data_IF_175662737776
#
_entry.id   IF_175662737776
#
_cell.length_a   1.000
_cell.length_b   1.000
_cell.length_c   1.000
_cell.angle_alpha   90.00
_cell.angle_beta   90.00
_cell.angle_gamma   90.00
#
_symmetry.space_group_name_H-M   'P 1'
#
loop_
_entity.id
_entity.type
_entity.pdbx_description
1 polymer ?
#
# COMPACT_ATOMS: atom_id res chain seq x y z
N UNK A 1 30.53 25.54 -71.45
CA UNK A 1 29.45 24.44 -71.30
C UNK A 1 30.33 23.51 -69.97
N UNK A 2 30.54 23.96 -68.90
CA UNK A 2 30.84 22.33 -67.98
C UNK A 2 31.37 22.89 -66.84
N UNK A 3 31.06 22.44 -65.60
CA UNK A 3 31.41 22.34 -64.08
C UNK A 3 30.32 22.87 -63.03
N UNK A 4 29.36 23.38 -63.21
CA UNK A 4 28.40 23.29 -61.78
C UNK A 4 27.84 22.17 -61.25
N UNK A 5 27.77 20.89 -61.75
CA UNK A 5 27.53 19.85 -61.19
C UNK A 5 28.06 19.61 -59.49
N UNK A 6 29.31 19.33 -59.73
CA UNK A 6 30.80 18.96 -59.03
C UNK A 6 29.92 19.73 -57.10
N UNK A 7 29.87 20.70 -57.51
CA UNK A 7 29.68 21.59 -56.29
C UNK A 7 28.43 20.74 -54.83
N UNK A 8 27.32 21.07 -55.54
CA UNK A 8 25.98 20.81 -55.25
C UNK A 8 26.07 19.50 -54.79
N UNK A 9 26.14 18.19 -55.31
CA UNK A 9 26.85 16.78 -55.41
C UNK A 9 27.81 16.79 -53.77
N UNK A 10 28.77 17.83 -53.97
CA UNK A 10 29.35 17.48 -52.75
C UNK A 10 29.17 18.21 -51.64
N UNK A 11 27.88 19.48 -51.24
CA UNK A 11 27.37 19.64 -50.53
C UNK A 11 26.09 18.99 -49.84
N UNK A 12 25.74 18.31 -50.79
CA UNK A 12 24.33 17.20 -50.61
C UNK A 12 25.50 15.56 -49.60
N UNK A 13 26.55 15.59 -50.26
CA UNK A 13 27.01 14.56 -49.74
C UNK A 13 27.68 14.72 -48.46
N UNK A 14 28.06 15.97 -48.20
CA UNK A 14 28.95 16.62 -46.85
C UNK A 14 27.44 16.45 -45.82
N UNK A 15 25.94 16.80 -45.70
CA UNK A 15 25.19 17.17 -45.36
C UNK A 15 24.38 15.33 -44.74
N UNK A 16 24.31 14.73 -45.83
CA UNK A 16 24.37 13.59 -45.59
C UNK A 16 25.09 12.97 -44.33
N UNK A 17 26.40 12.83 -44.44
CA UNK A 17 27.75 12.62 -43.91
C UNK A 17 27.32 13.54 -42.76
N UNK A 18 27.09 14.71 -42.30
CA UNK A 18 26.58 15.29 -41.12
C UNK A 18 25.49 14.66 -40.17
N UNK A 19 24.71 14.31 -40.86
CA UNK A 19 23.38 13.61 -40.32
C UNK A 19 23.61 12.19 -40.10
N UNK A 20 24.14 11.62 -41.28
CA UNK A 20 24.04 10.15 -41.20
C UNK A 20 24.70 9.63 -40.07
N UNK A 21 25.88 10.17 -40.21
CA UNK A 21 27.34 9.65 -39.06
C UNK A 21 26.62 9.82 -37.18
N UNK A 22 26.29 10.95 -37.09
CA UNK A 22 25.22 11.07 -35.52
C UNK A 22 24.19 9.80 -35.42
N UNK A 23 23.76 9.71 -36.91
CA UNK A 23 22.23 8.78 -36.74
C UNK A 23 22.57 7.35 -36.47
N UNK A 24 23.67 7.05 -37.33
CA UNK A 24 24.34 5.69 -37.78
C UNK A 24 24.83 5.40 -35.72
N UNK A 25 25.57 6.59 -35.09
CA UNK A 25 26.67 6.37 -33.57
C UNK A 25 25.05 6.13 -33.03
N UNK A 26 23.84 7.00 -33.06
CA UNK A 26 22.98 6.59 -32.15
C UNK A 26 22.12 5.17 -32.04
N UNK A 27 22.16 5.09 -33.21
CA UNK A 27 21.90 3.40 -33.60
C UNK A 27 22.59 2.34 -32.65
N UNK A 28 23.91 2.54 -33.13
CA UNK A 28 24.69 1.86 -32.90
C UNK A 28 24.90 1.36 -31.29
N UNK A 29 25.05 3.21 -30.60
CA UNK A 29 24.80 3.65 -29.45
C UNK A 29 23.54 2.36 -28.57
N UNK A 30 22.58 2.54 -29.51
CA UNK A 30 21.54 2.10 -28.88
C UNK A 30 21.10 0.16 -28.64
N UNK A 31 22.13 0.02 -30.11
CA UNK A 31 22.22 -1.92 -30.13
C UNK A 31 23.20 -2.86 -28.97
N UNK A 32 24.35 -1.60 -28.88
CA UNK A 32 25.36 -1.83 -27.69
C UNK A 32 24.99 -1.54 -26.55
N UNK A 33 23.86 -0.36 -26.26
CA UNK A 33 24.18 -0.30 -24.53
C UNK A 33 22.27 -0.88 -24.36
N UNK A 34 21.44 -0.87 -25.05
CA UNK A 34 20.42 -1.54 -25.20
C UNK A 34 20.49 -2.65 -24.29
N UNK A 35 21.29 -3.65 -24.24
CA UNK A 35 21.14 -5.39 -23.49
C UNK A 35 21.78 -4.88 -22.09
N UNK A 36 22.55 -3.35 -21.87
CA UNK A 36 22.55 -2.80 -20.75
C UNK A 36 21.10 -2.69 -19.78
N UNK A 37 20.19 -1.45 -20.59
CA UNK A 37 19.67 -0.97 -20.15
C UNK A 37 18.50 -2.01 -19.75
N UNK A 38 18.92 -3.27 -20.35
CA UNK A 38 17.40 -4.50 -20.00
C UNK A 38 17.72 -4.87 -18.34
N UNK A 39 19.08 -4.75 -18.15
CA UNK A 39 19.69 -5.96 -16.52
C UNK A 39 19.02 -4.64 -15.85
N UNK A 40 19.12 -3.36 -15.91
CA UNK A 40 19.06 -2.52 -15.33
C UNK A 40 17.55 -2.61 -14.54
N UNK A 41 16.37 -2.89 -15.08
CA UNK A 41 14.75 -3.16 -14.84
C UNK A 41 14.53 -4.66 -14.80
N UNK A 42 15.64 -5.93 -14.75
CA UNK A 42 15.66 -6.96 -13.93
C UNK A 42 15.65 -6.58 -12.46
N UNK A 43 14.68 -6.22 -11.59
CA UNK A 43 14.06 -6.68 -9.96
C UNK A 43 13.88 -8.26 -10.35
N UNK A 44 14.95 -9.09 -10.30
CA UNK A 44 14.95 -10.49 -9.54
C UNK A 44 13.94 -10.79 -8.61
N UNK A 45 12.68 -11.94 -8.79
CA UNK A 45 12.27 -11.92 -7.72
C UNK A 45 13.04 -12.77 -6.98
N UNK A 46 13.65 -11.98 -5.61
CA UNK A 46 14.00 -12.44 -4.81
C UNK A 46 13.45 -13.53 -3.94
N UNK A 47 14.48 -15.11 -3.83
CA UNK A 47 14.06 -16.10 -3.54
C UNK A 47 13.90 -15.91 -1.49
N UNK A 48 12.89 -16.16 -0.91
CA UNK A 48 12.75 -16.40 0.38
C UNK A 48 13.51 -17.87 0.22
N UNK A 49 14.20 -18.20 1.77
CA UNK A 49 14.92 -19.16 2.44
C UNK A 49 14.30 -20.58 1.96
N UNK A 50 12.81 -20.57 1.72
CA UNK A 50 11.87 -21.18 1.74
C UNK A 50 11.59 -21.56 0.38
N UNK A 51 12.53 -20.87 -0.60
CA UNK A 51 12.01 -20.86 -2.13
C UNK A 51 10.75 -20.37 -2.37
N UNK A 52 9.99 -19.68 -1.73
CA UNK A 52 8.45 -18.81 -2.04
C UNK A 52 9.09 -17.56 -2.96
N UNK A 53 8.41 -17.09 -3.38
CA UNK A 53 8.85 -15.39 -4.42
C UNK A 53 8.68 -14.28 -3.17
N UNK A 54 9.54 -13.42 -3.11
CA UNK A 54 9.19 -12.31 -2.05
C UNK A 54 8.46 -11.02 -2.18
N UNK A 55 7.84 -10.97 -1.17
CA UNK A 55 6.64 -10.18 -2.14
C UNK A 55 7.25 -8.91 -0.35
N UNK A 56 7.53 -7.76 -1.52
CA UNK A 56 8.19 -6.83 -0.93
C UNK A 56 6.92 -5.55 -1.11
N UNK A 57 5.93 -5.98 -0.43
CA UNK A 57 4.71 -5.08 -0.23
C UNK A 57 5.08 -3.92 0.50
N UNK A 58 4.62 -3.14 1.11
CA UNK A 58 4.55 -2.31 2.62
C UNK A 58 3.31 -2.96 3.01
N UNK A 59 3.57 -3.28 4.35
CA UNK A 59 2.27 -3.90 5.19
C UNK A 59 1.50 -2.47 5.35
N UNK A 60 0.42 -2.61 4.84
CA UNK A 60 -0.65 -1.73 4.98
C UNK A 60 -1.17 -1.77 6.63
N UNK A 61 -0.38 -0.63 7.08
CA UNK A 61 -1.14 0.13 8.34
C UNK A 61 -2.08 0.71 7.98
N UNK A 62 -3.05 0.45 9.02
CA UNK A 62 -3.98 1.42 9.43
C UNK A 62 -3.28 2.45 10.17
N UNK A 63 -3.89 3.82 9.61
CA UNK A 63 -3.45 5.09 10.41
C UNK A 63 -3.35 5.04 12.30
N UNK A 64 -2.15 5.10 13.01
CA UNK A 64 -2.14 5.08 14.68
C UNK A 64 -3.21 5.96 14.97
N UNK A 65 -3.99 5.53 16.00
CA UNK A 65 -5.27 5.92 16.28
C UNK A 65 -6.53 6.18 15.27
N UNK A 66 -6.50 4.99 14.32
CA UNK A 66 -7.97 5.25 13.26
C UNK A 66 -9.14 4.82 13.95
N UNK A 67 -8.86 3.88 14.95
CA UNK A 67 -10.18 3.34 15.79
C UNK A 67 -10.59 4.74 17.21
N UNK A 68 -11.36 4.92 17.35
CA UNK A 68 -11.88 5.48 18.41
C UNK A 68 -11.99 4.76 19.38
N UNK A 69 -11.86 4.94 20.59
CA UNK A 69 -12.41 3.93 22.05
C UNK A 69 -13.28 4.70 22.57
N UNK A 70 -14.61 3.91 22.62
CA UNK A 70 -16.10 4.90 23.79
C UNK A 70 -15.54 4.96 24.87
N UNK A 71 -15.28 6.41 24.93
CA UNK A 71 -14.89 6.69 26.43
C UNK A 71 -16.33 6.94 27.39
N UNK A 72 -17.19 6.84 26.99
CA UNK A 72 -18.49 7.52 28.02
C UNK A 72 -19.73 6.56 27.28
N UNK A 73 -19.66 4.93 27.39
CA UNK A 73 -20.77 4.47 26.96
C UNK A 73 -21.64 4.35 27.91
N UNK A 74 -22.96 4.32 26.41
CA UNK A 74 -24.64 4.16 26.82
C UNK A 74 -24.59 3.14 26.60
N UNK A 75 -25.35 2.36 27.84
CA UNK A 75 -26.11 1.01 27.89
C UNK A 75 -27.43 1.17 28.03
N UNK A 76 -28.33 0.34 27.16
CA UNK A 76 -29.80 -0.24 27.60
C UNK A 76 -30.21 -1.11 28.21
N UNK A 77 -31.42 -1.44 28.65
CA UNK A 77 -31.62 -2.27 29.86
C UNK A 77 -31.78 -3.59 29.12
N UNK A 78 -31.66 -4.74 29.57
CA UNK A 78 -31.49 -6.02 28.78
C UNK A 78 -32.99 -6.70 28.54
N UNK A 79 -33.53 -5.79 28.96
CA UNK A 79 -35.09 -5.70 28.30
C UNK A 79 -35.41 -5.29 26.88
N UNK A 80 -35.20 -3.88 27.06
CA UNK A 80 -35.48 -3.25 25.83
C UNK A 80 -34.46 -3.24 24.25
N UNK A 81 -33.70 -4.11 24.64
CA UNK A 81 -32.98 -4.25 23.22
C UNK A 81 -32.94 -5.13 22.69
N UNK A 82 -33.22 -5.96 21.49
CA UNK A 82 -33.22 -6.97 21.06
C UNK A 82 -32.04 -7.38 20.29
N UNK A 83 -31.33 -7.92 20.78
CA UNK A 83 -29.86 -8.82 20.72
C UNK A 83 -30.29 -10.19 19.97
N UNK A 84 -29.64 -10.18 19.01
CA UNK A 84 -29.71 -11.36 18.51
C UNK A 84 -29.31 -12.68 19.10
N UNK A 85 -29.87 -13.66 19.06
CA UNK A 85 -29.46 -15.19 20.01
C UNK A 85 -28.20 -15.19 19.36
N UNK A 86 -27.07 -15.92 20.52
CA UNK A 86 -26.06 -15.92 20.18
C UNK A 86 -24.71 -14.99 19.51
N UNK A 87 -25.54 -13.86 20.08
CA UNK A 87 -24.29 -12.74 20.07
C UNK A 87 -23.47 -12.94 21.30
N UNK A 88 -21.79 -13.22 20.84
CA UNK A 88 -20.90 -12.72 21.63
C UNK A 88 -20.15 -11.47 22.48
N UNK A 89 -20.05 -11.80 23.35
CA UNK A 89 -19.56 -10.35 24.39
C UNK A 89 -18.69 -11.08 25.26
N UNK A 90 -18.63 -9.54 26.37
CA UNK A 90 -17.63 -9.37 27.77
C UNK A 90 -18.73 -9.08 28.36
N UNK A 91 -19.35 -9.92 29.65
CA UNK A 91 -20.22 -9.93 30.69
C UNK A 91 -19.06 -9.08 31.57
N UNK A 92 -19.14 -8.18 32.41
CA UNK A 92 -18.70 -7.65 33.95
C UNK A 92 -20.07 -7.47 34.67
N UNK A 93 -19.71 -7.94 35.65
CA UNK A 93 -20.34 -7.90 37.12
C UNK A 93 -19.56 -7.49 38.31
N UNK A 94 -19.60 -5.96 38.98
CA UNK A 94 -19.02 -5.23 39.82
C UNK A 94 -19.97 -4.76 40.72
N UNK A 95 -20.12 -5.12 42.13
CA UNK A 95 -20.98 -4.72 43.16
C UNK A 95 -22.64 -4.65 42.76
N UNK A 96 -22.84 -5.84 42.19
CA UNK A 96 -24.19 -6.38 41.75
C UNK A 96 -24.81 -5.71 40.51
N UNK A 97 -23.79 -4.39 39.87
CA UNK A 97 -24.24 -4.06 38.35
C UNK A 97 -23.83 -4.86 38.09
N UNK A 98 -24.49 -5.64 36.29
CA UNK A 98 -23.79 -5.87 35.30
C UNK A 98 -23.86 -5.15 34.10
N UNK A 99 -22.90 -5.51 33.09
CA UNK A 99 -23.26 -5.09 31.42
C UNK A 99 -22.89 -5.73 31.14
N UNK A 100 -23.22 -5.53 29.40
CA UNK A 100 -22.46 -6.25 28.61
C UNK A 100 -21.95 -5.68 27.34
N UNK A 101 -20.65 -5.95 26.92
CA UNK A 101 -20.33 -5.56 25.53
C UNK A 101 -20.12 -6.27 24.86
N UNK A 102 -20.89 -6.39 23.57
CA UNK A 102 -20.86 -7.23 22.57
C UNK A 102 -19.55 -6.87 21.73
N UNK A 103 -19.42 -8.15 21.48
CA UNK A 103 -17.82 -8.39 20.32
C UNK A 103 -17.69 -7.22 19.24
N UNK A 104 -18.95 -7.20 18.63
CA UNK A 104 -19.26 -6.97 17.53
C UNK A 104 -19.13 -5.23 17.59
N UNK A 105 -19.17 -4.53 18.70
CA UNK A 105 -19.09 -2.87 19.39
C UNK A 105 -17.32 -3.22 19.51
N UNK A 106 -16.77 -3.78 20.08
CA UNK A 106 -15.61 -4.07 20.34
C UNK A 106 -14.33 -4.07 19.52
N UNK A 107 -15.03 -5.43 18.20
CA UNK A 107 -14.33 -5.50 16.94
C UNK A 107 -14.28 -4.25 16.28
N UNK A 108 -15.04 -3.04 16.76
CA UNK A 108 -15.56 -1.77 16.12
C UNK A 108 -14.47 -0.82 17.32
N UNK A 109 -14.46 -0.74 18.28
CA UNK A 109 -13.37 0.24 18.73
C UNK A 109 -12.46 -0.01 19.52
N UNK A 110 -11.82 -1.61 19.79
CA UNK A 110 -11.07 -1.87 19.75
C UNK A 110 -10.64 -2.14 21.84
N UNK A 111 -11.47 -0.87 21.99
CA UNK A 111 -11.49 -0.31 23.57
C UNK A 111 -12.68 0.42 24.30
N UNK A 112 -13.24 -0.02 25.13
CA UNK A 112 -14.28 1.03 25.84
C UNK A 112 -13.87 1.13 27.17
N UNK A 113 -13.63 2.42 27.18
CA UNK A 113 -13.60 2.53 28.85
C UNK A 113 -14.48 2.90 29.95
N UNK A 114 -14.63 2.12 30.44
CA UNK A 114 -16.36 2.14 31.26
C UNK A 114 -15.91 2.48 32.86
N UNK A 115 -17.05 2.74 33.55
CA UNK A 115 -16.90 3.09 35.08
C UNK A 115 -18.38 2.79 35.38
N UNK A 116 -17.98 1.40 36.46
CA UNK A 116 -19.48 0.44 36.98
C UNK A 116 -18.99 1.03 38.52
N UNK A 117 -19.81 1.92 39.15
CA UNK A 117 -20.07 2.61 40.80
C UNK A 117 -18.42 3.28 40.67
N UNK A 118 -17.55 2.75 41.49
CA UNK A 118 -16.68 3.19 41.63
C UNK A 118 -15.32 2.59 40.94
N UNK A 119 -15.37 1.47 40.00
CA UNK A 119 -14.69 0.82 39.40
C UNK A 119 -14.48 1.54 37.56
N UNK A 120 -12.79 1.75 37.99
CA UNK A 120 -12.89 2.30 36.39
C UNK A 120 -12.60 0.39 35.97
N UNK A 121 -12.46 0.77 34.37
CA UNK A 121 -12.60 -0.38 33.45
C UNK A 121 -12.32 -0.06 32.10
N UNK A 122 -11.44 -1.34 31.84
CA UNK A 122 -11.32 -1.01 30.44
C UNK A 122 -11.47 -2.33 29.55
N UNK A 123 -12.71 -2.51 28.87
CA UNK A 123 -12.89 -3.62 27.63
C UNK A 123 -12.48 -3.86 26.71
N UNK A 124 -11.97 -4.59 26.41
CA UNK A 124 -11.09 -4.96 25.18
C UNK A 124 -10.92 -6.14 24.54
N UNK A 125 -11.06 -6.80 23.22
CA UNK A 125 -10.79 -7.90 22.61
C UNK A 125 -9.76 -7.42 21.32
#
# INVERSE_FOLDING_TARGET
MTKKIGSEKVIIMNKALLIGVPLAALLAAGVFFYPRLQDANQHGSEHTATGGEAHHHPIQYRNKDSRDAITEPEFVAAGELLIAGGTKGIGVSIDGESRFYPLYVLQYHQVINDKIGNSAIACSY
#
